data_IF_569065516273
#
_entry.id   IF_569065516273
#
_cell.length_a   1.000
_cell.length_b   1.000
_cell.length_c   1.000
_cell.angle_alpha   90.00
_cell.angle_beta   90.00
_cell.angle_gamma   90.00
#
_symmetry.space_group_name_H-M   'P 1'
#
loop_
_entity.id
_entity.type
_entity.pdbx_description
1 polymer ?
#
# COMPACT_ATOMS: atom_id res chain seq x y z
N UNK A 1 -26.80 12.18 7.20
CA UNK A 1 -27.19 11.30 7.60
C UNK A 1 -25.96 10.60 6.30
N UNK A 2 -24.76 9.87 6.66
CA UNK A 2 -23.87 9.61 5.94
C UNK A 2 -24.75 8.29 5.33
N UNK A 3 -24.63 7.99 4.15
CA UNK A 3 -25.46 6.70 3.85
C UNK A 3 -24.32 5.85 3.56
N UNK A 4 -24.29 4.87 4.65
CA UNK A 4 -23.23 3.21 4.66
C UNK A 4 -23.66 3.03 3.35
N UNK A 5 -22.40 3.17 2.73
CA UNK A 5 -22.30 2.62 1.33
C UNK A 5 -21.35 1.29 1.57
N UNK A 6 -21.59 0.59 0.93
CA UNK A 6 -21.66 -1.09 1.16
C UNK A 6 -20.68 -1.62 0.28
N UNK A 7 -19.56 -2.15 0.01
CA UNK A 7 -18.33 -2.78 -1.15
C UNK A 7 -18.82 -2.99 -2.23
N UNK A 8 -19.96 -3.69 -2.47
CA UNK A 8 -21.04 -4.29 -3.26
C UNK A 8 -20.74 -2.60 -4.12
N UNK A 9 -21.75 -1.94 -3.80
CA UNK A 9 -22.11 -0.75 -4.56
C UNK A 9 -20.37 0.16 -4.65
N UNK A 10 -19.96 0.34 -3.71
CA UNK A 10 -18.49 1.03 -4.25
C UNK A 10 -17.97 0.42 -5.47
N UNK A 11 -17.74 -0.82 -5.46
CA UNK A 11 -17.07 -1.89 -6.47
C UNK A 11 -18.00 -1.73 -8.12
N UNK A 12 -19.43 -1.55 -7.66
CA UNK A 12 -20.30 -0.75 -8.69
C UNK A 12 -19.80 0.54 -9.03
N UNK A 13 -20.19 1.46 -8.38
CA UNK A 13 -19.68 2.81 -8.88
C UNK A 13 -18.36 2.88 -9.69
N UNK A 14 -17.48 2.30 -9.36
CA UNK A 14 -16.01 2.30 -10.22
C UNK A 14 -15.68 1.18 -11.10
N UNK A 15 -15.18 1.34 -12.29
CA UNK A 15 -14.71 0.65 -13.27
C UNK A 15 -13.92 -0.65 -12.92
N UNK A 16 -14.00 -1.61 -13.37
CA UNK A 16 -13.17 -3.05 -12.86
C UNK A 16 -11.82 -2.51 -13.05
N UNK A 17 -10.98 -2.91 -12.93
CA UNK A 17 -9.43 -2.58 -13.41
C UNK A 17 -9.13 -3.30 -14.69
N UNK A 18 -9.08 -2.80 -15.62
CA UNK A 18 -8.12 -4.09 -16.63
C UNK A 18 -6.77 -4.27 -16.52
N UNK A 19 -6.18 -5.52 -16.14
CA UNK A 19 -5.11 -6.49 -15.78
C UNK A 19 -3.90 -5.90 -16.33
N UNK A 20 -4.02 -5.56 -17.48
CA UNK A 20 -2.91 -4.60 -18.17
C UNK A 20 -2.32 -3.41 -17.54
N UNK A 21 -3.14 -2.85 -16.72
CA UNK A 21 -2.68 -1.79 -16.12
C UNK A 21 -1.56 -1.32 -15.19
N UNK A 22 -0.70 -0.60 -15.18
CA UNK A 22 0.17 -0.66 -14.27
C UNK A 22 -0.54 -0.07 -12.49
N UNK A 23 -0.51 -0.61 -11.52
CA UNK A 23 -0.88 0.48 -10.06
C UNK A 23 0.20 1.31 -10.14
N UNK A 24 -0.87 2.83 -9.60
CA UNK A 24 -0.69 3.82 -9.42
C UNK A 24 0.46 3.36 -8.09
N UNK A 25 1.21 5.33 -8.46
CA UNK A 25 1.84 4.71 -6.75
C UNK A 25 1.33 5.82 -5.77
N UNK A 26 1.13 6.07 -4.96
CA UNK A 26 0.60 7.46 -3.61
C UNK A 26 0.92 8.24 -4.18
N UNK A 27 2.10 8.64 -5.05
CA UNK A 27 2.77 10.07 -5.50
C UNK A 27 1.58 10.61 -6.50
N UNK A 28 1.64 9.53 -7.50
CA UNK A 28 0.46 9.90 -8.67
C UNK A 28 -0.80 10.06 -8.42
N UNK A 29 -1.67 9.28 -7.01
CA UNK A 29 -2.69 9.40 -6.28
C UNK A 29 -2.91 10.25 -5.70
N UNK A 30 -1.41 10.77 -5.06
CA UNK A 30 -1.71 12.44 -4.44
C UNK A 30 -2.05 13.61 -5.10
N UNK A 31 -1.20 13.38 -6.37
CA UNK A 31 -1.28 14.51 -7.45
C UNK A 31 -2.31 14.77 -8.23
N UNK A 32 -2.52 13.90 -9.01
CA UNK A 32 -3.82 13.45 -9.70
C UNK A 32 -5.09 12.77 -9.12
N UNK A 33 -4.84 12.23 -8.20
CA UNK A 33 -6.09 11.26 -7.98
C UNK A 33 -7.23 12.19 -7.64
N UNK A 34 -8.67 12.13 -7.99
CA UNK A 34 -9.76 12.11 -7.34
C UNK A 34 -10.35 11.53 -6.17
N UNK A 35 -10.04 11.72 -4.82
CA UNK A 35 -10.89 11.32 -4.48
C UNK A 35 -12.19 11.15 -4.15
N UNK A 36 -12.93 9.59 -3.63
CA UNK A 36 -14.14 9.42 -3.91
C UNK A 36 -14.55 9.36 -2.38
N UNK A 37 -13.76 8.35 -1.71
CA UNK A 37 -14.42 8.18 -0.47
C UNK A 37 -12.85 7.61 0.21
N UNK A 38 -12.82 8.30 1.83
CA UNK A 38 -11.88 8.34 2.80
C UNK A 38 -12.41 7.89 4.27
N UNK A 39 -11.55 6.60 4.54
CA UNK A 39 -11.76 6.48 6.02
C UNK A 39 -10.75 6.66 7.32
N UNK A 40 -10.58 7.50 8.09
CA UNK A 40 -9.77 7.41 8.75
C UNK A 40 -9.83 6.42 10.14
N UNK A 41 -8.77 6.04 10.41
CA UNK A 41 -8.52 5.09 11.68
C UNK A 41 -7.93 5.80 12.84
N UNK A 42 -7.55 5.26 13.10
CA UNK A 42 -6.68 5.38 14.78
C UNK A 42 -5.35 5.30 14.36
N UNK A 43 -4.32 5.77 15.47
CA UNK A 43 -2.46 5.75 14.67
C UNK A 43 -2.13 6.35 13.55
N UNK A 44 -3.34 7.78 12.92
CA UNK A 44 -3.30 7.80 11.31
C UNK A 44 -3.04 6.73 10.51
N UNK A 45 -3.65 6.05 10.61
CA UNK A 45 -4.07 5.13 9.48
C UNK A 45 -5.11 5.59 8.81
N UNK A 46 -5.14 5.39 7.55
CA UNK A 46 -6.53 5.76 7.06
C UNK A 46 -6.48 4.56 5.62
N UNK A 47 -7.59 4.95 4.94
CA UNK A 47 -8.35 4.18 3.43
C UNK A 47 -8.80 5.64 2.21
N UNK A 48 -7.87 5.87 1.43
CA UNK A 48 -8.56 7.02 0.56
C UNK A 48 -9.03 6.50 -0.67
N UNK A 49 -10.14 5.63 -0.80
CA UNK A 49 -10.63 5.27 -2.57
C UNK A 49 -10.51 6.51 -3.62
N UNK A 50 -9.87 6.34 -4.44
CA UNK A 50 -10.20 7.38 -5.86
C UNK A 50 -11.35 7.02 -7.12
N UNK A 51 -11.72 7.69 -7.76
CA UNK A 51 -12.95 7.67 -8.39
C UNK A 51 -11.92 6.78 -9.58
N UNK A 52 -10.48 6.39 -9.63
CA UNK A 52 -10.16 5.51 -10.48
C UNK A 52 -10.25 3.88 -10.13
N UNK A 53 -10.97 3.90 -8.81
CA UNK A 53 -11.06 2.77 -8.67
C UNK A 53 -9.77 1.95 -7.51
N UNK A 54 -8.98 2.74 -7.64
CA UNK A 54 -7.47 2.45 -6.64
C UNK A 54 -7.41 3.06 -4.97
N UNK A 55 -7.50 1.99 -4.39
CA UNK A 55 -7.33 2.12 -2.71
C UNK A 55 -6.07 2.78 -2.66
N UNK A 56 -5.85 4.07 -1.60
CA UNK A 56 -4.80 3.65 -1.18
C UNK A 56 -4.98 3.45 0.89
N UNK A 57 -4.28 2.42 1.19
CA UNK A 57 -4.02 2.30 2.71
C UNK A 57 -2.91 2.48 2.90
N UNK A 58 -2.79 3.64 3.96
CA UNK A 58 -1.54 3.90 5.05
C UNK A 58 -1.99 3.60 6.70
N UNK A 59 -0.42 3.16 7.01
CA UNK A 59 -0.83 2.85 8.76
C UNK A 59 0.67 3.09 8.73
N UNK A 60 1.12 4.27 9.54
CA UNK A 60 2.12 4.88 9.88
C UNK A 60 3.06 5.19 8.51
N UNK A 61 4.26 4.00 8.77
CA UNK A 61 5.03 4.13 7.80
C UNK A 61 4.46 3.39 6.59
N UNK A 62 4.02 2.60 6.22
CA UNK A 62 3.09 1.40 5.89
C UNK A 62 2.70 1.83 5.28
N UNK A 63 2.44 1.45 3.93
CA UNK A 63 1.57 1.98 3.20
C UNK A 63 1.36 0.66 1.50
N UNK A 64 0.16 0.67 1.13
CA UNK A 64 -0.10 -0.01 0.00
C UNK A 64 -1.32 0.58 -1.16
N UNK A 65 -1.09 0.50 -2.00
CA UNK A 65 -2.00 0.65 -3.27
C UNK A 65 -2.82 -0.29 -4.05
N UNK A 66 -4.03 -0.67 -3.81
CA UNK A 66 -4.38 -1.76 -4.52
C UNK A 66 -5.54 -1.54 -5.42
N UNK A 67 -6.41 -2.02 -5.96
CA UNK A 67 -7.25 -1.45 -6.67
C UNK A 67 -8.87 -2.30 -5.36
N UNK A 68 -10.54 -1.54 -5.67
CA UNK A 68 -11.18 -2.28 -4.80
C UNK A 68 -11.80 -3.30 -5.19
N UNK A 69 -11.52 -3.80 -6.36
CA UNK A 69 -12.09 -5.01 -7.00
C UNK A 69 -10.92 -6.51 -6.72
N UNK A 70 -9.99 -5.74 -5.71
CA UNK A 70 -8.81 -6.89 -5.84
C UNK A 70 -9.60 -7.28 -4.30
N UNK A 71 -10.65 -6.36 -3.43
CA UNK A 71 -11.08 -7.05 -2.44
C UNK A 71 -11.86 -8.64 -3.17
N UNK A 72 -11.97 -9.16 -3.22
CA UNK A 72 -12.82 -10.43 -3.46
C UNK A 72 -12.09 -11.70 -2.61
N UNK A 73 -12.74 -12.78 -2.95
CA UNK A 73 -12.84 -14.01 -2.10
C UNK A 73 -13.26 -14.28 -0.91
N UNK A 74 -13.23 -15.26 -0.17
CA UNK A 74 -13.58 -15.49 1.22
C UNK A 74 -12.13 -15.03 2.38
N UNK A 75 -12.07 -14.73 3.61
CA UNK A 75 -11.07 -14.24 3.97
C UNK A 75 -11.03 -15.81 5.02
N UNK A 76 -9.82 -15.80 5.14
CA UNK A 76 -9.17 -16.76 5.93
C UNK A 76 -8.23 -16.18 6.70
N UNK A 77 -9.05 -16.10 8.44
CA UNK A 77 -8.48 -15.35 9.62
C UNK A 77 -7.88 -16.16 10.11
N UNK A 78 -6.37 -16.27 10.49
CA UNK A 78 -5.89 -16.93 11.54
C UNK A 78 -5.72 -18.62 11.13
N UNK A 79 -6.05 -19.12 9.64
CA UNK A 79 -5.79 -20.17 9.02
C UNK A 79 -3.97 -20.60 9.01
N UNK A 80 -3.38 -19.76 9.06
CA UNK A 80 -1.95 -20.36 9.33
C UNK A 80 -1.84 -21.04 11.06
N UNK A 81 -2.29 -21.17 11.44
CA UNK A 81 -2.51 -21.66 12.78
C UNK A 81 -3.38 -22.72 13.10
N UNK A 82 -4.14 -23.20 11.66
CA UNK A 82 -4.80 -24.48 11.50
C UNK A 82 -6.12 -24.28 12.59
N UNK A 83 -6.81 -22.98 13.00
CA UNK A 83 -7.51 -22.77 13.42
C UNK A 83 -8.60 -21.86 13.71
N UNK A 84 -8.23 -21.52 11.78
CA UNK A 84 -8.70 -20.37 11.45
C UNK A 84 -10.38 -20.46 10.88
N UNK A 85 -10.86 -19.00 11.21
CA UNK A 85 -11.98 -19.00 10.89
C UNK A 85 -12.00 -18.22 9.51
N UNK A 86 -12.82 -18.86 8.51
CA UNK A 86 -13.35 -18.00 7.22
C UNK A 86 -14.17 -17.50 7.29
N UNK A 87 -14.38 -16.28 6.76
CA UNK A 87 -15.05 -15.13 6.79
C UNK A 87 -15.86 -15.15 5.04
N UNK A 88 -16.75 -15.34 4.50
CA UNK A 88 -17.04 -15.32 3.07
C UNK A 88 -17.33 -14.15 2.34
N UNK A 89 -17.32 -14.01 1.42
CA UNK A 89 -17.08 -12.81 0.95
C UNK A 89 -18.13 -12.11 0.31
N UNK A 90 -19.24 -12.89 0.33
CA UNK A 90 -20.75 -11.91 0.51
C UNK A 90 -21.10 -11.14 1.89
N UNK A 91 -20.32 -11.91 3.03
CA UNK A 91 -20.66 -10.90 4.09
C UNK A 91 -19.89 -9.86 3.83
N UNK A 92 -18.61 -9.43 3.53
CA UNK A 92 -18.12 -8.11 3.06
C UNK A 92 -18.72 -7.34 2.35
N UNK A 93 -19.65 -7.94 0.94
CA UNK A 93 -19.53 -7.16 0.21
C UNK A 93 -21.00 -6.48 0.95
N UNK A 94 -21.41 -6.74 1.61
CA UNK A 94 -22.62 -6.20 2.41
C UNK A 94 -22.60 -5.38 3.50
N UNK A 95 -21.25 -5.31 4.18
CA UNK A 95 -20.26 -4.44 4.88
C UNK A 95 -20.21 -3.40 4.22
N UNK A 96 -19.88 -2.22 4.89
CA UNK A 96 -19.28 -0.93 5.06
C UNK A 96 -17.85 -1.33 4.16
N UNK A 97 -17.47 -0.34 2.93
CA UNK A 97 -16.84 -0.82 1.58
C UNK A 97 -15.17 -0.81 2.58
N UNK A 98 -14.80 -0.63 3.88
CA UNK A 98 -14.08 0.29 4.36
C UNK A 98 -13.63 -0.98 5.11
N UNK A 99 -14.19 -2.06 5.50
CA UNK A 99 -14.00 -3.48 6.40
C UNK A 99 -13.18 -4.07 5.26
N UNK A 100 -13.85 -4.80 4.14
CA UNK A 100 -12.94 -5.70 3.98
C UNK A 100 -11.23 -5.18 3.14
N UNK A 101 -11.72 -3.99 2.58
CA UNK A 101 -10.46 -2.82 2.40
C UNK A 101 -9.03 -2.89 3.28
N UNK A 102 -9.45 -2.90 4.52
CA UNK A 102 -8.83 -2.62 5.59
C UNK A 102 -8.09 -3.70 5.82
N UNK A 103 -8.76 -5.09 5.98
CA UNK A 103 -7.94 -6.81 5.94
C UNK A 103 -7.18 -6.65 4.77
N UNK A 104 -7.30 -6.51 3.46
CA UNK A 104 -7.09 -6.28 2.55
C UNK A 104 -5.69 -5.35 2.28
N UNK A 105 -6.02 -4.32 2.85
CA UNK A 105 -4.33 -3.36 3.05
C UNK A 105 -3.64 -4.12 4.04
N UNK A 106 -4.23 -4.62 5.01
CA UNK A 106 -2.78 -4.88 5.95
C UNK A 106 -2.35 -6.00 5.53
N UNK A 107 -3.15 -7.08 5.25
CA UNK A 107 -2.34 -7.97 4.67
C UNK A 107 -1.48 -8.17 2.91
N UNK A 108 -1.61 -6.75 2.43
CA UNK A 108 -0.69 -6.58 1.71
C UNK A 108 0.41 -5.95 1.75
N UNK A 109 0.34 -5.60 2.94
CA UNK A 109 1.62 -4.75 4.16
C UNK A 109 2.24 -5.99 4.72
N UNK A 110 1.84 -6.88 5.64
CA UNK A 110 2.54 -8.05 5.98
C UNK A 110 3.33 -8.61 5.21
N UNK A 111 2.39 -9.18 3.49
CA UNK A 111 2.99 -10.02 2.75
C UNK A 111 4.48 -9.43 2.15
N UNK A 112 4.18 -7.87 1.88
CA UNK A 112 5.14 -6.91 1.58
C UNK A 112 6.33 -7.25 2.56
N UNK A 113 6.21 -6.87 3.87
CA UNK A 113 7.77 -7.09 4.85
C UNK A 113 8.03 -8.42 5.12
N UNK A 114 7.59 -9.46 4.99
CA UNK A 114 7.64 -11.07 5.20
C UNK A 114 8.62 -11.14 3.47
N UNK A 115 8.12 -10.65 2.48
CA UNK A 115 9.32 -10.91 1.21
C UNK A 115 10.15 -10.20 1.35
N UNK A 116 10.56 -8.58 2.09
CA UNK A 116 11.69 -8.04 2.22
C UNK A 116 12.25 -8.70 3.11
N UNK A 117 12.16 -9.33 4.62
CA UNK A 117 12.68 -9.77 5.00
C UNK A 117 12.73 -11.06 5.04
N UNK A 118 12.54 -11.76 4.07
CA UNK A 118 12.75 -13.27 3.21
C UNK A 118 14.02 -13.14 2.78
N UNK A 119 14.20 -11.87 2.00
CA UNK A 119 15.18 -11.14 1.04
C UNK A 119 16.46 -10.68 1.74
N UNK A 120 16.17 -11.00 2.91
CA UNK A 120 17.27 -10.04 3.74
C UNK A 120 18.55 -11.70 4.08
N UNK A 121 18.19 -12.37 3.71
CA UNK A 121 18.90 -14.08 3.35
C UNK A 121 19.91 -13.85 2.08
N UNK A 122 19.17 -13.12 1.08
CA UNK A 122 20.16 -13.21 -0.43
C UNK A 122 20.27 -12.05 -1.00
N UNK A 123 20.22 -10.79 -0.46
CA UNK A 123 20.43 -9.86 -1.56
C UNK A 123 21.11 -8.26 -0.26
N UNK A 124 22.42 -8.55 -0.48
CA UNK A 124 22.79 -7.20 0.32
C UNK A 124 22.87 -6.17 -1.05
N UNK A 125 22.00 -4.98 -0.74
CA UNK A 125 21.66 -3.86 -1.67
C UNK A 125 22.45 -2.68 -1.03
N UNK A 126 24.02 -2.33 -1.55
CA UNK A 126 24.64 -1.45 -1.53
C UNK A 126 23.52 -0.02 -1.85
N UNK A 127 23.08 0.39 -0.95
CA UNK A 127 22.98 1.90 -1.44
C UNK A 127 24.26 2.80 -1.28
N UNK A 128 24.82 3.07 -2.56
CA UNK A 128 25.75 3.76 -2.56
C UNK A 128 24.89 5.52 -2.30
N UNK A 129 25.18 6.10 -0.89
CA UNK A 129 24.86 7.11 -0.12
C UNK A 129 25.89 7.13 0.77
N UNK A 130 26.96 6.64 1.09
CA UNK A 130 27.89 7.81 2.51
C UNK A 130 29.21 7.81 1.93
N UNK A 131 29.94 8.89 2.12
CA UNK A 131 31.02 8.94 2.19
C UNK A 131 31.94 9.90 1.08
N UNK A 132 32.54 11.07 0.44
CA UNK A 132 32.51 11.94 1.66
C UNK A 132 33.23 13.25 0.58
N UNK A 133 32.35 14.64 0.91
CA UNK A 133 33.23 15.78 0.93
C UNK A 133 34.17 16.17 1.03
N UNK A 134 35.20 15.61 0.92
CA UNK A 134 36.45 16.16 1.22
C UNK A 134 37.90 16.37 0.23
N UNK A 135 37.60 17.16 -0.81
CA UNK A 135 38.94 17.44 -1.78
C UNK A 135 39.50 18.80 -1.89
N UNK A 136 39.58 19.45 -0.54
CA UNK A 136 40.32 20.20 -0.58
C UNK A 136 41.60 20.47 0.63
N UNK A 137 42.78 20.43 -0.49
CA UNK A 137 43.51 21.12 -0.68
C UNK A 137 45.14 20.37 -1.44
N UNK A 138 45.35 21.04 -2.33
CA UNK A 138 46.79 21.07 -2.84
C UNK A 138 47.13 22.01 -2.75
N UNK A 139 47.92 22.82 -2.41
CA UNK A 139 48.86 24.15 -2.38
C UNK A 139 50.32 23.07 -2.52
N UNK A 140 51.06 22.95 -3.82
CA UNK A 140 51.79 22.17 -4.39
C UNK A 140 53.05 23.75 -4.07
N UNK A 141 54.04 23.22 -3.00
CA UNK A 141 55.18 23.86 -2.97
C UNK A 141 56.10 24.55 -4.23
N UNK A 142 56.52 25.62 -4.23
CA UNK A 142 57.79 26.01 -4.77
C UNK A 142 58.69 25.38 -6.01
N UNK A 143 58.49 26.12 -7.27
CA UNK A 143 59.46 25.79 -8.49
C UNK A 143 60.94 26.08 -7.59
N UNK A 144 61.84 25.38 -7.64
CA UNK A 144 63.44 25.87 -7.66
C UNK A 144 63.82 25.70 -9.20
N UNK A 145 64.11 27.05 -9.62
CA UNK A 145 64.98 27.31 -11.30
C UNK A 145 66.28 28.17 -10.83
#
# INVERSE_FOLDING_TARGET
MDKMLTLKKVKEMVKAPVHTKRVPSPKVLLEDGRILLRKEFEHDSHLTLYHSGYVWFSAGKRNTVFHIHDCRGDYAYGASKGKGEVIKEEYFENCEWHIRALFEGEQRVEESQLKCEGVGQTKVSVSYHAVAEDWGEMADSEMEL
#
